data_IF_070640708898
#
_entry.id   IF_070640708898
#
_cell.length_a   1.000
_cell.length_b   1.000
_cell.length_c   1.000
_cell.angle_alpha   90.00
_cell.angle_beta   90.00
_cell.angle_gamma   90.00
#
_symmetry.space_group_name_H-M   'P 1'
#
loop_
_entity.id
_entity.type
_entity.pdbx_description
1 polymer ?
#
# COMPACT_ATOMS: atom_id res chain seq x y z
N UNK A 1 25.29 -14.99 -32.67
CA UNK A 1 23.80 -14.50 -33.13
C UNK A 1 23.73 -13.29 -33.36
N UNK A 2 23.38 -12.97 -34.72
CA UNK A 2 23.14 -11.64 -35.17
C UNK A 2 21.78 -11.19 -34.98
N UNK A 3 20.93 -10.25 -34.32
CA UNK A 3 19.94 -10.11 -34.20
C UNK A 3 18.94 -9.66 -35.53
N UNK A 4 17.58 -10.06 -35.61
CA UNK A 4 16.90 -9.81 -36.56
C UNK A 4 17.08 -8.25 -36.78
N UNK A 5 16.95 -8.09 -37.92
CA UNK A 5 17.04 -6.35 -38.29
C UNK A 5 15.10 -5.80 -39.09
N UNK A 6 14.07 -6.42 -38.50
CA UNK A 6 12.95 -6.16 -38.89
C UNK A 6 12.75 -4.69 -39.36
N UNK A 7 11.49 -4.29 -40.33
CA UNK A 7 11.06 -2.94 -40.99
C UNK A 7 10.38 -2.69 -39.81
N UNK A 8 9.85 -1.70 -39.11
CA UNK A 8 9.05 -1.06 -38.27
C UNK A 8 7.65 -1.42 -38.37
N UNK A 9 6.98 -1.76 -39.63
CA UNK A 9 5.81 -2.41 -39.90
C UNK A 9 5.98 -3.75 -39.00
N UNK A 10 7.23 -4.64 -39.40
CA UNK A 10 7.11 -5.82 -38.67
C UNK A 10 7.29 -5.84 -37.38
N UNK A 11 7.96 -5.04 -36.48
CA UNK A 11 8.08 -4.50 -35.37
C UNK A 11 6.84 -4.28 -34.69
N UNK A 12 6.09 -3.45 -35.34
CA UNK A 12 5.13 -2.89 -34.26
C UNK A 12 3.90 -3.70 -34.87
N UNK A 13 3.89 -4.78 -35.32
CA UNK A 13 2.69 -5.95 -35.73
C UNK A 13 3.04 -7.87 -34.51
N UNK A 14 4.25 -7.34 -34.94
CA UNK A 14 4.60 -8.74 -34.25
C UNK A 14 4.27 -7.98 -32.24
N UNK A 15 4.62 -6.85 -32.17
CA UNK A 15 4.44 -6.93 -30.74
C UNK A 15 2.72 -6.57 -30.04
N UNK A 16 2.19 -6.00 -30.90
CA UNK A 16 0.87 -5.90 -31.19
C UNK A 16 -0.09 -7.22 -31.03
N UNK A 17 0.63 -8.20 -32.21
CA UNK A 17 -0.28 -9.69 -31.72
C UNK A 17 0.10 -10.34 -30.63
N UNK A 18 1.38 -10.03 -30.07
CA UNK A 18 2.09 -10.22 -28.26
C UNK A 18 1.04 -9.98 -27.13
N UNK A 19 1.04 -8.69 -27.70
CA UNK A 19 -0.20 -8.24 -26.13
C UNK A 19 -1.32 -8.64 -26.26
N UNK A 20 -1.98 -8.80 -27.82
CA UNK A 20 -3.29 -9.36 -27.86
C UNK A 20 -3.40 -10.97 -27.18
N UNK A 21 -2.42 -11.70 -26.97
CA UNK A 21 -2.25 -12.82 -26.26
C UNK A 21 -2.28 -12.76 -24.47
N UNK A 22 -2.03 -11.92 -24.00
CA UNK A 22 -2.15 -11.37 -23.17
C UNK A 22 -3.61 -10.70 -22.70
N UNK A 23 -4.19 -10.83 -21.67
CA UNK A 23 -5.21 -9.69 -20.68
C UNK A 23 -4.83 -8.95 -20.05
N UNK A 24 -5.67 -8.02 -20.65
CA UNK A 24 -5.35 -6.77 -19.97
C UNK A 24 -6.18 -5.45 -18.91
N UNK A 25 -6.14 -4.63 -18.43
CA UNK A 25 -7.00 -4.13 -17.85
C UNK A 25 -8.20 -3.71 -18.78
N UNK A 26 -7.17 -3.27 -20.15
CA UNK A 26 -8.11 -2.32 -21.21
C UNK A 26 -9.21 -3.24 -21.93
N UNK A 27 -8.95 -4.71 -21.89
CA UNK A 27 -9.80 -5.58 -22.25
C UNK A 27 -11.14 -6.13 -21.55
N UNK A 28 -11.16 -5.31 -20.07
CA UNK A 28 -12.39 -5.97 -19.12
C UNK A 28 -11.71 -6.27 -17.64
N UNK A 29 -12.43 -6.78 -16.79
CA UNK A 29 -12.21 -7.04 -15.61
C UNK A 29 -11.33 -7.65 -15.27
N UNK A 30 -10.18 -7.58 -14.35
CA UNK A 30 -9.04 -8.25 -14.15
C UNK A 30 -9.38 -9.34 -13.24
N UNK A 31 -9.15 -10.72 -13.40
CA UNK A 31 -9.55 -11.97 -12.21
C UNK A 31 -8.89 -12.02 -11.43
N UNK A 32 -8.10 -10.65 -10.71
CA UNK A 32 -7.02 -10.63 -9.93
C UNK A 32 -7.62 -10.15 -8.45
N UNK A 33 -7.11 -10.80 -7.62
CA UNK A 33 -7.35 -9.56 -5.80
C UNK A 33 -7.42 -8.11 -5.93
N UNK A 34 -7.50 -7.80 -4.76
CA UNK A 34 -7.12 -6.10 -4.25
C UNK A 34 -6.35 -5.44 -5.18
N UNK A 35 -5.28 -5.96 -5.76
CA UNK A 35 -4.05 -5.32 -6.47
C UNK A 35 -4.46 -4.79 -7.82
N UNK A 36 -5.29 -5.28 -8.72
CA UNK A 36 -5.79 -5.14 -10.12
C UNK A 36 -6.50 -4.44 -10.34
N UNK A 37 -7.64 -4.07 -9.52
CA UNK A 37 -9.19 -3.38 -9.85
C UNK A 37 -8.89 -1.61 -10.42
N UNK A 38 -8.33 -1.25 -10.77
CA UNK A 38 -8.38 0.06 -11.49
C UNK A 38 -7.82 0.50 -12.87
N UNK A 39 -8.12 1.23 -13.43
CA UNK A 39 -7.61 1.95 -14.50
C UNK A 39 -6.47 2.64 -14.21
N UNK A 40 -5.30 2.25 -14.79
CA UNK A 40 -4.61 3.05 -15.28
C UNK A 40 -4.80 4.12 -15.89
N UNK A 41 -4.60 5.48 -16.24
CA UNK A 41 -4.61 6.69 -17.06
C UNK A 41 -3.42 6.96 -18.09
N UNK A 42 -3.82 7.02 -19.16
CA UNK A 42 -2.67 7.00 -20.27
C UNK A 42 -1.71 8.15 -20.04
N UNK A 43 -2.31 8.74 -19.20
CA UNK A 43 -1.56 10.27 -19.24
C UNK A 43 -0.44 10.44 -18.25
N UNK A 44 -0.39 9.45 -17.43
CA UNK A 44 0.55 8.74 -16.39
C UNK A 44 2.07 8.23 -17.21
N UNK A 45 1.59 7.91 -17.96
CA UNK A 45 2.47 7.36 -19.00
C UNK A 45 3.38 8.27 -20.04
N UNK A 46 2.60 9.24 -20.39
CA UNK A 46 3.00 10.37 -20.59
C UNK A 46 3.98 11.08 -20.14
N UNK A 47 3.90 11.38 -18.56
CA UNK A 47 4.39 12.12 -17.65
C UNK A 47 5.47 11.58 -17.24
N UNK A 48 5.26 9.78 -17.28
CA UNK A 48 6.60 9.25 -16.79
C UNK A 48 7.85 9.17 -18.37
N UNK A 49 7.14 9.13 -19.16
CA UNK A 49 8.00 9.32 -20.64
C UNK A 49 8.92 10.74 -20.62
N UNK A 50 8.76 11.56 -20.22
CA UNK A 50 9.69 13.10 -20.22
C UNK A 50 10.98 12.46 -19.73
N UNK A 51 11.63 13.17 -21.39
CA UNK A 51 12.77 13.60 -20.95
C UNK A 51 13.91 13.78 -19.21
N UNK A 52 13.18 14.94 -19.61
CA UNK A 52 13.91 15.72 -17.81
C UNK A 52 13.26 14.68 -16.92
N UNK A 53 13.00 13.74 -17.15
CA UNK A 53 12.61 12.58 -15.97
C UNK A 53 13.75 11.96 -15.79
N UNK A 54 14.60 11.70 -16.49
CA UNK A 54 15.66 10.87 -17.42
C UNK A 54 17.23 11.36 -16.38
N UNK A 55 16.91 11.47 -15.52
CA UNK A 55 18.09 12.11 -14.32
C UNK A 55 18.89 10.62 -13.88
N UNK A 56 20.05 11.15 -13.51
CA UNK A 56 20.98 9.63 -13.25
C UNK A 56 20.79 10.02 -11.42
N UNK A 57 20.15 8.93 -10.69
CA UNK A 57 20.52 9.02 -9.41
C UNK A 57 21.34 9.55 -8.25
N UNK A 58 22.67 9.50 -8.75
CA UNK A 58 23.86 9.89 -8.24
C UNK A 58 23.95 11.25 -8.64
N UNK A 59 23.27 11.89 -9.08
CA UNK A 59 23.56 13.26 -9.88
C UNK A 59 23.28 14.27 -8.62
N UNK A 60 24.82 15.21 -8.44
CA UNK A 60 24.86 16.23 -7.18
C UNK A 60 23.21 17.24 -7.19
N UNK A 61 22.55 17.45 -5.65
CA UNK A 61 21.55 17.58 -5.79
C UNK A 61 21.05 19.13 -6.58
N UNK A 62 21.77 19.89 -6.75
CA UNK A 62 21.69 21.25 -7.18
C UNK A 62 21.61 20.93 -9.05
N UNK A 63 21.58 20.08 -9.89
CA UNK A 63 21.03 19.60 -10.73
C UNK A 63 20.02 18.35 -10.95
N UNK A 64 19.43 18.31 -9.45
CA UNK A 64 18.47 17.12 -9.71
C UNK A 64 17.22 17.89 -8.82
N UNK A 65 16.93 19.35 -8.40
CA UNK A 65 16.02 20.07 -8.27
C UNK A 65 14.25 19.89 -8.63
N UNK A 66 14.50 19.75 -9.95
CA UNK A 66 13.20 19.24 -10.11
C UNK A 66 12.75 17.84 -9.68
N UNK A 67 13.64 16.94 -10.21
CA UNK A 67 13.34 15.58 -9.61
C UNK A 67 13.22 15.27 -7.91
N UNK A 68 14.29 16.02 -7.16
CA UNK A 68 13.56 16.00 -5.84
C UNK A 68 12.95 16.65 -5.31
N UNK A 69 12.30 17.74 -6.02
CA UNK A 69 11.16 19.08 -5.57
C UNK A 69 9.65 17.74 -6.23
N UNK A 70 9.86 16.97 -6.47
CA UNK A 70 8.37 15.99 -7.41
C UNK A 70 8.95 14.17 -5.88
N UNK A 71 9.57 14.18 -5.42
CA UNK A 71 9.75 13.24 -4.58
C UNK A 71 9.36 14.05 -3.01
N UNK A 72 9.95 15.07 -2.62
CA UNK A 72 9.63 15.91 -1.53
C UNK A 72 8.08 16.01 -2.04
N UNK A 73 7.22 16.80 -2.83
CA UNK A 73 6.19 16.94 -3.01
C UNK A 73 5.05 15.35 -2.67
N UNK A 74 5.49 14.35 -2.95
CA UNK A 74 5.27 13.05 -3.24
C UNK A 74 5.09 12.39 -1.35
N UNK A 75 5.93 12.99 -1.15
CA UNK A 75 6.24 12.77 0.58
C UNK A 75 5.14 13.34 1.21
N UNK A 76 4.98 14.65 1.20
CA UNK A 76 3.70 15.66 1.57
C UNK A 76 2.46 15.07 1.58
N UNK A 77 2.00 14.91 0.16
CA UNK A 77 0.84 14.34 -0.14
C UNK A 77 0.47 12.94 0.62
N UNK A 78 1.45 12.36 0.51
CA UNK A 78 1.12 10.60 1.08
C UNK A 78 1.10 11.00 2.49
N UNK A 79 1.64 11.76 3.50
CA UNK A 79 1.87 12.12 4.47
C UNK A 79 0.19 12.80 4.89
N UNK A 80 -0.26 13.86 4.10
CA UNK A 80 -1.60 14.06 4.25
C UNK A 80 -2.84 13.50 4.29
N UNK A 81 -2.80 12.67 2.84
CA UNK A 81 -3.09 11.44 2.63
C UNK A 81 -3.71 10.67 3.84
N UNK A 82 -2.77 10.01 4.96
CA UNK A 82 -2.40 8.71 5.53
C UNK A 82 -2.68 9.61 6.91
N UNK A 83 -2.46 10.86 7.05
CA UNK A 83 -2.28 11.72 8.34
C UNK A 83 -1.39 11.06 8.98
N UNK A 84 0.12 11.44 8.57
CA UNK A 84 1.14 10.88 8.77
C UNK A 84 2.15 12.28 9.23
N UNK A 85 3.24 11.87 9.94
CA UNK A 85 4.23 12.99 10.18
C UNK A 85 4.53 13.33 8.35
N UNK A 86 5.42 12.23 8.27
CA UNK A 86 6.20 12.35 6.80
C UNK A 86 5.93 10.89 6.33
N UNK A 87 7.06 10.92 5.07
CA UNK A 87 6.61 9.56 4.44
C UNK A 87 8.47 9.17 4.16
N UNK A 88 8.61 8.00 3.61
CA UNK A 88 9.62 7.08 2.65
C UNK A 88 9.40 6.64 1.33
N UNK A 89 9.73 6.94 0.36
CA UNK A 89 9.90 6.59 -1.32
C UNK A 89 10.69 5.55 -1.02
N UNK A 90 11.19 4.72 -0.59
CA UNK A 90 12.26 4.00 -0.96
C UNK A 90 11.54 2.32 -1.41
N UNK A 91 10.87 1.91 -0.50
CA UNK A 91 10.10 0.30 -0.94
C UNK A 91 9.91 0.17 -1.93
N UNK A 92 10.15 -0.68 -2.77
CA UNK A 92 10.24 -1.12 -3.83
C UNK A 92 8.65 -1.92 -4.06
N UNK A 93 7.64 -2.39 -3.23
CA UNK A 93 6.79 -2.62 -3.35
C UNK A 93 5.99 -2.97 -2.22
N UNK A 94 4.45 -3.26 -1.87
CA UNK A 94 3.78 -3.53 -0.70
C UNK A 94 4.60 -3.99 0.57
N UNK A 95 4.79 -5.18 0.04
CA UNK A 95 5.43 -6.12 1.11
C UNK A 95 6.60 -5.71 1.52
N UNK A 96 8.05 -4.98 0.76
CA UNK A 96 8.97 -4.51 0.81
C UNK A 96 8.66 -3.02 2.02
N UNK A 97 7.76 -2.55 1.81
CA UNK A 97 6.56 -1.12 2.70
C UNK A 97 6.67 -1.58 4.14
N UNK A 98 5.95 -2.97 4.33
CA UNK A 98 5.62 -3.73 5.35
C UNK A 98 6.54 -4.16 6.06
N UNK A 99 7.86 -4.49 5.48
CA UNK A 99 9.07 -5.04 6.35
C UNK A 99 9.50 -3.93 6.73
N UNK A 100 9.79 -2.82 5.81
CA UNK A 100 10.28 -1.24 6.20
C UNK A 100 9.58 -1.16 7.58
N UNK A 101 8.17 -1.25 7.46
CA UNK A 101 7.77 -0.42 8.89
C UNK A 101 7.94 -0.93 9.37
N UNK A 102 7.86 -2.40 9.66
CA UNK A 102 8.41 -3.11 11.11
C UNK A 102 9.54 -3.36 11.15
N UNK A 103 10.95 -2.95 10.59
CA UNK A 103 12.21 -2.85 11.02
C UNK A 103 12.30 -1.18 11.09
N UNK A 104 11.04 -0.25 11.32
CA UNK A 104 11.20 0.91 11.91
C UNK A 104 11.02 0.88 13.08
N UNK A 105 9.44 -0.23 13.19
CA UNK A 105 9.10 -0.09 14.77
C UNK A 105 10.25 -1.08 15.79
N UNK A 106 10.49 -1.84 14.86
CA UNK A 106 11.99 -2.67 15.99
C UNK A 106 13.33 -1.75 16.47
N UNK A 107 13.47 -0.09 15.33
CA UNK A 107 14.68 0.69 15.34
C UNK A 107 13.99 1.74 16.64
N UNK A 108 12.51 1.64 16.50
CA UNK A 108 12.19 2.65 17.89
C UNK A 108 12.07 1.89 19.36
N UNK A 109 11.73 0.50 19.22
CA UNK A 109 11.73 0.04 20.50
C UNK A 109 13.46 -0.63 21.10
N UNK A 110 14.19 -0.65 19.98
CA UNK A 110 15.52 -1.05 20.74
C UNK A 110 16.22 0.56 20.91
N UNK A 111 15.71 1.16 20.37
CA UNK A 111 16.31 2.85 20.80
C UNK A 111 15.50 2.94 22.47
N UNK A 112 14.80 2.63 23.09
CA UNK A 112 13.94 2.50 24.07
C UNK A 112 14.61 1.55 25.08
N UNK A 113 15.48 0.90 24.44
CA UNK A 113 16.17 -0.46 25.16
C UNK A 113 14.98 -1.22 25.34
N UNK A 114 13.97 -1.62 24.49
CA UNK A 114 13.28 -2.50 24.52
C UNK A 114 13.14 -3.59 23.41
N UNK A 115 14.16 -4.09 22.86
CA UNK A 115 13.99 -4.76 21.49
C UNK A 115 14.39 -6.06 22.17
N UNK A 116 14.66 -6.67 23.42
CA UNK A 116 14.63 -7.85 24.16
C UNK A 116 13.25 -8.06 25.03
N UNK A 117 11.98 -7.10 24.63
CA UNK A 117 11.34 -7.45 25.28
C UNK A 117 9.91 -7.28 24.72
N UNK A 118 10.16 -6.63 23.54
CA UNK A 118 9.07 -6.35 22.16
C UNK A 118 9.10 -7.31 21.20
N UNK A 119 8.90 -8.42 21.14
CA UNK A 119 9.27 -9.69 20.22
C UNK A 119 7.79 -10.16 19.60
N UNK A 120 6.92 -9.65 20.04
CA UNK A 120 5.80 -9.98 19.49
C UNK A 120 5.10 -8.93 18.27
N UNK A 121 4.65 -9.36 17.20
CA UNK A 121 3.75 -9.24 16.43
C UNK A 121 2.46 -9.97 16.40
N UNK A 122 1.30 -8.52 16.60
CA UNK A 122 -0.39 -9.51 16.54
C UNK A 122 -0.77 -9.29 15.11
N UNK A 123 -0.68 -10.15 14.46
CA UNK A 123 -1.86 -10.49 13.61
C UNK A 123 -3.39 -10.64 13.19
N UNK A 124 -4.55 -10.18 12.78
CA UNK A 124 -5.65 -10.54 12.63
C UNK A 124 -5.59 -11.93 11.58
N UNK A 125 -6.66 -13.05 11.96
CA UNK A 125 -6.84 -14.00 11.16
C UNK A 125 -6.93 -13.78 9.15
N UNK A 126 -7.44 -12.84 9.57
CA UNK A 126 -8.61 -12.17 7.88
C UNK A 126 -7.06 -11.11 7.38
N UNK A 127 -6.20 -10.90 8.12
CA UNK A 127 -4.89 -10.12 7.54
C UNK A 127 -4.11 -10.57 6.02
N UNK A 128 -3.48 -10.16 5.05
CA UNK A 128 -3.04 -10.65 3.92
C UNK A 128 -1.88 -11.68 4.70
N UNK A 129 -1.48 -12.40 3.86
CA UNK A 129 -0.19 -13.43 4.61
C UNK A 129 0.76 -12.82 4.20
N UNK A 130 1.10 -11.79 3.66
CA UNK A 130 2.56 -11.23 3.68
C UNK A 130 2.69 -10.47 4.95
N UNK A 131 1.61 -9.90 5.91
CA UNK A 131 1.64 -9.55 6.88
C UNK A 131 2.37 -10.64 8.25
N UNK A 132 2.09 -11.51 8.37
CA UNK A 132 2.21 -12.81 8.96
C UNK A 132 4.15 -12.71 8.42
N UNK A 133 3.99 -12.71 7.02
CA UNK A 133 6.02 -13.36 6.44
C UNK A 133 6.47 -11.73 7.08
N UNK A 134 5.92 -10.68 6.49
CA UNK A 134 7.00 -9.56 6.91
C UNK A 134 7.28 -9.46 8.13
N UNK A 135 6.50 -9.50 9.36
CA UNK A 135 6.68 -9.97 10.51
C UNK A 135 7.78 -10.71 11.39
N UNK A 136 7.70 -12.31 10.81
CA UNK A 136 8.70 -12.78 10.91
C UNK A 136 9.69 -13.04 10.06
N UNK A 137 10.10 -12.20 8.85
CA UNK A 137 11.05 -11.81 8.40
C UNK A 137 12.17 -10.57 9.11
N UNK A 138 11.01 -9.88 9.72
CA UNK A 138 11.55 -8.60 10.83
C UNK A 138 11.96 -9.31 11.79
N UNK A 139 12.36 -10.63 12.26
CA UNK A 139 12.60 -11.05 13.72
C UNK A 139 11.53 -10.88 14.84
N UNK A 140 10.41 -10.89 14.45
CA UNK A 140 9.36 -10.71 15.41
C UNK A 140 8.64 -12.15 15.51
N UNK A 141 7.92 -12.70 16.52
CA UNK A 141 7.25 -13.77 17.39
C UNK A 141 5.72 -12.74 16.47
N UNK A 142 5.33 -14.31 15.93
CA UNK A 142 3.80 -13.75 15.18
C UNK A 142 2.58 -14.24 16.17
N UNK A 143 1.87 -13.57 16.73
CA UNK A 143 0.83 -14.23 17.04
C UNK A 143 -0.52 -13.51 16.21
N UNK A 144 -0.97 -15.15 16.01
CA UNK A 144 -2.48 -14.63 15.25
C UNK A 144 -3.52 -14.58 16.41
N UNK A 145 -4.14 -13.38 15.81
CA UNK A 145 -5.77 -13.07 16.68
C UNK A 145 -7.13 -13.55 15.65
N UNK A 146 -7.52 -14.24 16.17
CA UNK A 146 -9.03 -14.67 15.35
C UNK A 146 -9.84 -13.56 15.30
N UNK A 147 -10.50 -13.83 14.12
CA UNK A 147 -12.03 -12.74 14.19
C UNK A 147 -12.93 -12.71 14.52
N UNK A 148 -13.51 -12.18 14.60
CA UNK A 148 -14.97 -12.45 16.05
C UNK A 148 -16.28 -13.01 14.40
N UNK A 149 -17.47 -13.47 14.91
CA UNK A 149 -18.70 -13.99 14.23
C UNK A 149 -19.12 -12.76 13.06
N UNK A 150 -18.57 -11.60 13.35
CA UNK A 150 -19.13 -10.62 12.62
C UNK A 150 -17.85 -10.15 11.46
N UNK A 151 -16.74 -10.87 11.87
CA UNK A 151 -15.04 -10.78 10.77
C UNK A 151 -14.67 -9.45 11.20
N UNK A 152 -14.80 -9.46 12.06
CA UNK A 152 -13.64 -7.78 12.75
C UNK A 152 -12.66 -8.60 14.14
N UNK A 153 -11.69 -7.57 14.27
CA UNK A 153 -11.05 -7.84 15.53
C UNK A 153 -11.99 -8.00 17.07
N UNK A 154 -11.92 -8.88 17.48
CA UNK A 154 -12.24 -8.72 19.03
C UNK A 154 -12.07 -8.10 19.96
N UNK A 155 -11.86 -6.91 20.62
CA UNK A 155 -11.89 -6.22 21.29
C UNK A 155 -11.30 -7.36 22.97
N UNK A 156 -12.15 -7.78 23.25
CA UNK A 156 -11.78 -8.60 24.49
C UNK A 156 -10.55 -9.84 24.44
N UNK A 157 -10.52 -10.23 23.04
CA UNK A 157 -9.40 -10.96 22.72
C UNK A 157 -8.09 -10.19 22.24
N UNK A 158 -8.24 -9.22 21.95
CA UNK A 158 -6.95 -8.58 22.03
C UNK A 158 -6.21 -8.15 23.14
N UNK A 159 -7.40 -7.79 24.47
CA UNK A 159 -6.91 -7.36 25.38
C UNK A 159 -6.05 -8.57 25.69
N UNK A 160 -6.39 -9.32 26.22
CA UNK A 160 -5.91 -10.20 26.45
C UNK A 160 -4.67 -10.82 25.59
N UNK A 161 -4.81 -11.02 24.57
CA UNK A 161 -3.69 -10.81 23.57
C UNK A 161 -1.96 -10.15 23.82
N UNK A 162 -2.62 -8.48 23.92
CA UNK A 162 -1.47 -7.47 24.23
C UNK A 162 -1.06 -7.45 25.42
N UNK A 163 0.47 -7.32 25.41
CA UNK A 163 1.00 -7.24 26.74
C UNK A 163 2.66 -6.71 26.44
N UNK A 164 3.30 -6.58 27.62
CA UNK A 164 4.84 -6.19 27.53
C UNK A 164 5.70 -6.71 26.46
N UNK A 165 5.43 -7.92 26.06
CA UNK A 165 5.91 -8.70 24.49
C UNK A 165 5.74 -8.05 23.27
N UNK A 166 4.13 -7.12 23.51
CA UNK A 166 3.88 -6.95 22.27
C UNK A 166 5.05 -5.76 21.41
N UNK A 167 4.77 -5.65 20.28
CA UNK A 167 5.90 -4.76 19.35
C UNK A 167 4.81 -3.73 18.73
N UNK A 168 4.05 -4.33 17.90
CA UNK A 168 2.80 -4.06 17.18
C UNK A 168 2.13 -4.99 17.02
N UNK A 169 0.61 -4.15 16.28
CA UNK A 169 -0.52 -4.95 15.88
C UNK A 169 -0.82 -4.64 14.48
N UNK A 170 -0.56 -5.52 13.13
CA UNK A 170 -0.74 -5.01 11.82
C UNK A 170 -1.90 -5.29 11.47
N UNK A 171 -3.02 -4.23 11.18
CA UNK A 171 -4.08 -4.18 11.02
C UNK A 171 -4.43 -3.52 9.71
N UNK A 172 -5.30 -3.95 8.77
CA UNK A 172 -6.13 -3.73 7.38
C UNK A 172 -7.14 -2.86 8.08
N UNK A 173 -7.72 -1.63 7.69
CA UNK A 173 -9.00 -1.18 7.81
C UNK A 173 -9.02 -0.63 6.35
N UNK A 174 -10.25 -0.86 5.63
CA UNK A 174 -11.20 -1.58 5.60
C UNK A 174 -10.13 -3.30 6.06
N UNK A 175 -11.02 -4.38 6.30
CA UNK A 175 -10.23 -5.25 5.85
C UNK A 175 -10.56 -6.30 4.97
N UNK A 176 -9.81 -7.17 5.06
CA UNK A 176 -10.11 -8.36 3.38
C UNK A 176 -11.36 -8.65 2.82
N UNK A 177 -12.55 -8.63 4.38
CA UNK A 177 -13.70 -8.56 3.97
C UNK A 177 -14.44 -7.03 3.45
N UNK A 178 -13.90 -6.29 3.50
CA UNK A 178 -14.48 -5.03 2.98
C UNK A 178 -14.88 -3.85 4.41
N UNK A 179 -14.80 -4.60 5.49
CA UNK A 179 -15.27 -4.31 6.94
C UNK A 179 -14.09 -3.53 7.32
N UNK A 180 -15.21 -2.21 8.14
CA UNK A 180 -14.46 -1.17 8.62
C UNK A 180 -14.60 -1.51 10.16
N UNK A 181 -12.87 -1.50 10.87
CA UNK A 181 -13.13 -1.61 12.22
C UNK A 181 -14.06 -0.51 13.07
N UNK A 182 -14.65 -0.87 13.70
CA UNK A 182 -16.12 0.26 14.61
C UNK A 182 -15.23 0.69 15.28
N UNK A 183 -14.68 -0.36 16.19
CA UNK A 183 -14.02 -0.03 17.69
C UNK A 183 -12.40 0.27 17.19
N UNK A 184 -11.79 0.67 16.40
CA UNK A 184 -10.34 1.25 16.03
C UNK A 184 -9.65 2.06 17.09
N UNK A 185 -10.21 3.02 17.80
CA UNK A 185 -9.68 3.80 18.68
C UNK A 185 -9.56 3.09 19.63
N UNK A 186 -10.45 2.59 20.93
CA UNK A 186 -10.55 1.38 21.47
C UNK A 186 -9.20 0.52 21.13
N UNK A 187 -9.11 -0.33 20.31
CA UNK A 187 -8.43 -1.31 19.58
C UNK A 187 -6.31 -0.20 19.88
N UNK A 188 -6.37 1.20 19.28
CA UNK A 188 -5.53 1.47 19.35
C UNK A 188 -5.02 1.91 20.62
N UNK A 189 -6.14 2.55 21.72
CA UNK A 189 -5.24 2.85 22.84
C UNK A 189 -5.06 1.48 23.32
N UNK A 190 -5.87 0.17 23.37
CA UNK A 190 -5.22 -0.57 23.99
C UNK A 190 -3.70 -1.28 23.55
N UNK A 191 -3.60 -1.20 22.79
CA UNK A 191 -2.10 -1.29 22.07
C UNK A 191 -1.09 -0.24 22.67
N UNK A 192 -1.28 0.96 22.65
CA UNK A 192 -0.61 1.90 22.96
C UNK A 192 -0.52 1.96 24.34
N UNK A 193 -1.59 1.71 25.42
CA UNK A 193 -1.70 1.47 27.08
C UNK A 193 -0.39 0.53 27.27
N UNK A 194 0.03 -0.49 26.23
CA UNK A 194 0.71 -1.35 26.16
C UNK A 194 2.50 -1.45 25.73
N UNK A 195 2.58 -0.01 25.48
CA UNK A 195 3.26 0.51 24.68
C UNK A 195 3.92 -0.13 23.61
N UNK A 196 3.10 -0.65 22.76
CA UNK A 196 3.27 -1.16 21.43
C UNK A 196 2.27 -0.25 20.45
N UNK A 197 2.75 -0.26 19.26
CA UNK A 197 2.90 0.44 18.13
C UNK A 197 1.57 -0.09 17.03
N UNK A 198 0.88 0.68 16.54
CA UNK A 198 -0.33 0.27 15.81
C UNK A 198 0.27 0.48 14.19
N UNK A 199 0.38 -0.69 13.74
CA UNK A 199 0.59 -0.57 11.72
C UNK A 199 -0.68 -0.47 10.64
N UNK A 200 -0.75 0.33 10.00
CA UNK A 200 -1.69 0.37 9.18
C UNK A 200 -1.69 -0.48 7.58
N UNK A 201 -1.72 -1.60 7.73
CA UNK A 201 -1.48 -2.39 5.96
C UNK A 201 -2.29 -1.54 4.96
N UNK A 202 -1.81 -0.61 4.67
CA UNK A 202 -2.59 0.37 3.69
C UNK A 202 -3.36 0.00 1.82
N UNK A 203 -3.02 -1.62 1.94
CA UNK A 203 -4.01 -2.02 0.59
C UNK A 203 -5.09 -1.58 0.31
N UNK A 204 -6.06 -1.64 1.08
CA UNK A 204 -7.36 -1.12 0.78
C UNK A 204 -7.49 0.47 1.47
N UNK A 205 -6.43 1.63 1.84
CA UNK A 205 -6.66 2.79 1.68
C UNK A 205 -7.62 3.24 0.30
N UNK A 206 -7.86 3.15 -0.61
CA UNK A 206 -8.33 3.46 -1.96
C UNK A 206 -10.03 3.43 -1.41
N UNK A 207 -10.82 2.72 -0.37
CA UNK A 207 -11.77 3.12 0.55
C UNK A 207 -12.14 4.66 1.28
N UNK A 208 -11.10 5.04 1.43
CA UNK A 208 -11.03 6.04 2.68
C UNK A 208 -10.60 7.27 2.18
N UNK A 209 -10.19 7.22 1.26
CA UNK A 209 -9.47 8.82 0.27
C UNK A 209 -10.28 10.08 0.38
N UNK A 210 -10.10 10.76 1.51
CA UNK A 210 -10.74 12.45 1.75
C UNK A 210 -11.26 12.05 2.96
N UNK A 211 -12.45 11.25 3.29
CA UNK A 211 -12.96 10.75 4.25
C UNK A 211 -12.38 10.11 5.73
N UNK A 212 -11.54 9.64 5.65
CA UNK A 212 -10.65 9.20 7.16
C UNK A 212 -9.47 8.95 6.82
N UNK A 213 -8.53 9.29 7.64
CA UNK A 213 -7.00 9.46 7.53
C UNK A 213 -6.57 8.33 8.79
N UNK A 214 -5.54 7.54 8.42
CA UNK A 214 -4.99 6.40 9.49
C UNK A 214 -4.48 6.90 10.55
N UNK A 215 -3.35 7.97 10.55
CA UNK A 215 -3.23 8.84 11.48
C UNK A 215 -4.20 9.28 12.78
N UNK A 216 -5.33 9.48 11.70
CA UNK A 216 -6.22 9.93 12.86
C UNK A 216 -6.67 9.15 13.85
N UNK A 217 -6.83 7.69 13.64
CA UNK A 217 -6.81 6.65 13.91
C UNK A 217 -6.08 5.93 14.88
N UNK A 218 -4.89 6.80 15.22
CA UNK A 218 -4.26 6.12 15.61
C UNK A 218 -3.42 5.13 15.49
N UNK A 219 -3.30 4.93 13.90
CA UNK A 219 -1.88 4.27 13.24
C UNK A 219 -1.07 4.95 13.38
N UNK A 220 0.57 4.43 14.17
CA UNK A 220 1.52 4.65 14.15
C UNK A 220 2.84 5.36 12.85
N UNK A 221 2.47 3.93 11.98
CA UNK A 221 3.18 3.37 11.30
C UNK A 221 2.01 2.94 9.79
N UNK A 222 2.48 3.57 8.52
CA UNK A 222 1.75 2.49 7.04
C UNK A 222 2.61 2.62 5.97
N UNK A 223 1.95 1.75 5.78
CA UNK A 223 2.71 1.71 4.62
C UNK A 223 1.19 2.13 3.20
N UNK A 224 1.85 2.62 2.11
CA UNK A 224 0.77 2.64 0.86
C UNK A 224 1.25 1.99 -0.19
N UNK A 225 0.26 1.13 -0.50
CA UNK A 225 0.25 -0.16 -2.25
C UNK A 225 0.09 1.06 -3.35
N UNK A 226 0.95 2.36 -3.74
CA UNK A 226 0.72 3.12 -4.68
C UNK A 226 -0.22 2.58 -5.87
N UNK A 227 0.37 1.08 -6.32
CA UNK A 227 0.02 0.36 -7.39
C UNK A 227 -1.33 -0.21 -7.30
N UNK A 228 -1.70 -0.01 -5.89
CA UNK A 228 -3.44 -0.42 -5.81
C UNK A 228 -4.22 0.83 -5.80
N UNK A 229 -3.81 1.75 -4.80
CA UNK A 229 -4.42 3.52 -4.61
C UNK A 229 -4.53 4.32 -5.28
N UNK A 230 -3.61 4.85 -5.82
CA UNK A 230 -2.84 5.53 -7.13
C UNK A 230 -2.49 5.49 -8.33
N UNK A 231 -3.58 4.34 -8.88
CA UNK A 231 -3.71 3.95 -10.54
C UNK A 231 -2.09 3.58 -11.27
N UNK A 232 -1.09 3.35 -9.96
CA UNK A 232 0.39 3.13 -11.13
C UNK A 232 0.41 1.49 -11.34
N UNK A 233 0.66 0.51 -12.72
CA UNK A 233 0.98 -0.17 -12.95
C UNK A 233 1.67 -1.09 -11.81
N UNK A 234 1.31 -2.54 -11.69
CA UNK A 234 1.43 -3.17 -11.22
C UNK A 234 2.93 -4.45 -11.85
N UNK A 235 2.35 -4.67 -13.29
CA UNK A 235 3.05 -5.32 -14.26
C UNK A 235 3.02 -6.53 -13.89
N UNK A 236 2.11 -7.69 -13.18
CA UNK A 236 2.13 -8.71 -12.98
C UNK A 236 2.59 -9.02 -11.98
N UNK A 237 3.15 -8.83 -10.73
CA UNK A 237 4.13 -8.49 -9.41
C UNK A 237 5.47 -8.15 -9.63
N UNK A 238 5.70 -7.11 -10.97
CA UNK A 238 6.63 -5.64 -10.95
C UNK A 238 6.07 -5.04 -10.28
N UNK A 239 6.47 -3.78 -11.51
CA UNK A 239 7.49 -2.36 -10.64
C UNK A 239 6.63 -1.59 -9.78
N UNK A 240 5.85 -2.06 -8.74
CA UNK A 240 4.85 -1.39 -8.01
C UNK A 240 6.09 -0.12 -6.65
N UNK A 241 5.45 -0.13 -5.71
CA UNK A 241 5.96 1.15 -5.00
C UNK A 241 5.22 0.98 -3.61
N UNK A 242 5.69 0.91 -2.41
CA UNK A 242 5.35 0.67 -1.34
C UNK A 242 5.93 1.50 -0.16
N UNK A 243 5.65 2.94 -0.29
CA UNK A 243 6.10 3.96 0.29
C UNK A 243 5.27 3.75 2.28
N UNK A 244 6.48 4.32 3.12
CA UNK A 244 6.01 4.27 4.28
C UNK A 244 5.62 5.26 5.30
N UNK A 245 4.69 5.88 5.74
CA UNK A 245 4.24 6.91 6.07
C UNK A 245 4.31 6.78 7.86
N UNK A 246 4.82 7.98 8.34
CA UNK A 246 5.27 7.43 10.09
C UNK A 246 4.42 8.55 10.86
N UNK A 247 4.22 8.62 12.17
CA UNK A 247 4.03 9.87 13.05
C UNK A 247 5.54 10.28 13.50
N UNK A 248 5.24 11.36 13.96
CA UNK A 248 6.81 12.16 14.65
C UNK A 248 7.90 11.14 15.09
N UNK A 249 7.10 10.85 15.94
CA UNK A 249 8.27 10.01 16.74
C UNK A 249 9.32 9.09 16.13
N UNK A 250 8.55 8.46 14.97
CA UNK A 250 9.36 7.39 13.89
C UNK A 250 10.13 7.73 13.04
N UNK A 251 9.93 9.65 12.79
CA UNK A 251 10.58 9.84 11.62
C UNK A 251 11.82 9.89 11.55
N UNK A 252 13.00 10.19 12.36
CA UNK A 252 14.07 9.77 12.50
C UNK A 252 14.78 8.22 12.01
N UNK A 253 14.03 7.35 11.91
CA UNK A 253 14.22 5.95 11.97
C UNK A 253 13.80 5.18 10.31
N UNK A 254 13.47 6.49 9.48
CA UNK A 254 12.96 6.00 8.49
C UNK A 254 14.44 6.04 7.54
N UNK A 255 13.94 5.04 6.17
CA UNK A 255 15.22 4.57 5.80
C UNK A 255 15.84 6.01 5.10
N UNK A 256 17.24 6.14 4.78
CA UNK A 256 18.18 7.16 4.26
C UNK A 256 18.26 6.76 2.70
N UNK A 257 18.68 7.87 1.88
CA UNK A 257 18.34 9.22 2.09
C UNK A 257 16.87 9.91 2.04
N UNK A 258 16.94 10.64 2.82
CA UNK A 258 15.17 11.35 2.38
C UNK A 258 15.46 12.60 1.93
N UNK A 259 14.51 13.25 1.08
CA UNK A 259 14.33 14.35 0.74
C UNK A 259 13.92 15.89 1.76
N UNK A 260 14.74 16.98 1.80
CA UNK A 260 13.87 17.90 2.87
C UNK A 260 13.98 19.18 1.42
N UNK A 261 13.30 20.03 1.75
CA UNK A 261 13.33 21.36 1.58
C UNK A 261 14.05 22.24 2.37
N UNK A 262 15.27 22.83 2.12
CA UNK A 262 15.90 23.75 2.86
C UNK A 262 16.48 25.10 1.94
N UNK A 263 15.81 26.08 2.81
CA UNK A 263 16.29 27.56 1.85
C UNK A 263 15.81 27.82 0.32
N UNK A 264 14.67 27.39 -0.02
CA UNK A 264 14.24 27.05 -1.36
C UNK A 264 14.80 26.52 -2.08
N UNK A 265 15.74 25.25 -1.92
CA UNK A 265 15.95 24.24 -2.29
C UNK A 265 15.67 22.69 -1.64
N UNK A 266 15.38 21.65 -2.45
CA UNK A 266 15.94 20.56 -2.24
C UNK A 266 16.87 19.83 -2.01
N UNK A 267 17.35 18.92 -0.95
CA UNK A 267 18.33 18.24 -0.93
C UNK A 267 18.44 16.82 -0.12
N UNK A 268 19.11 15.80 -0.22
CA UNK A 268 19.16 14.78 0.21
C UNK A 268 19.85 15.02 1.45
N UNK A 269 19.06 14.09 2.81
CA UNK A 269 20.04 14.00 3.93
C UNK A 269 20.07 12.87 4.39
N UNK A 270 20.20 12.76 5.48
CA UNK A 270 20.28 11.30 6.45
C UNK A 270 19.93 11.58 8.05
N UNK A 271 18.58 10.59 8.24
CA UNK A 271 18.42 10.83 9.12
C UNK A 271 19.53 10.13 10.17
N UNK A 272 19.55 10.40 11.73
CA UNK A 272 20.88 10.44 12.43
C UNK A 272 20.52 8.65 12.60
N UNK A 273 19.16 8.27 13.12
CA UNK A 273 18.66 6.84 13.56
C UNK A 273 17.97 6.25 12.44
N UNK A 274 18.19 6.74 11.35
CA UNK A 274 17.82 5.58 10.19
C UNK A 274 18.29 4.13 10.41
N UNK A 275 17.32 3.35 9.89
CA UNK A 275 17.38 2.35 9.94
C UNK A 275 18.02 1.51 8.68
N UNK A 276 19.38 2.77 8.13
CA UNK A 276 19.40 2.03 6.49
C UNK A 276 18.74 2.66 5.25
N UNK A 277 19.78 1.94 4.21
CA UNK A 277 19.10 2.08 3.02
C UNK A 277 18.60 0.58 2.81
N UNK A 278 16.95 0.52 2.05
CA UNK A 278 16.25 -0.28 2.25
C UNK A 278 16.04 -0.96 0.44
N UNK A 279 16.27 0.07 -0.40
CA UNK A 279 16.71 -0.10 -1.66
C UNK A 279 17.57 0.81 -2.39
N UNK A 280 17.95 0.48 -3.86
CA UNK A 280 19.06 1.81 -4.40
C UNK A 280 18.12 2.67 -4.59
N UNK A 281 18.83 3.64 -4.71
CA UNK A 281 18.50 5.12 -5.15
C UNK A 281 17.05 6.09 -4.46
N UNK A 282 16.00 6.19 -4.72
CA UNK A 282 14.84 6.76 -3.73
C UNK A 282 13.91 5.83 -4.34
N UNK A 283 14.00 4.25 -4.48
CA UNK A 283 13.17 4.19 -4.79
C UNK A 283 12.71 3.59 -6.38
N UNK A 284 11.13 3.52 -6.76
CA UNK A 284 10.92 3.38 -8.51
C UNK A 284 10.40 4.36 -9.12
N UNK A 285 11.84 5.01 -9.48
CA UNK A 285 11.31 6.61 -9.85
C UNK A 285 10.03 6.89 -10.78
N UNK A 286 9.94 5.84 -11.66
CA UNK A 286 8.60 6.29 -12.47
C UNK A 286 7.72 5.80 -12.34
N UNK A 287 7.60 4.72 -11.34
CA UNK A 287 6.00 4.54 -10.44
C UNK A 287 5.73 5.70 -9.54
N UNK A 288 6.95 6.47 -8.67
CA UNK A 288 6.31 7.82 -7.66
C UNK A 288 6.17 8.49 -8.76
N UNK A 289 7.04 9.22 -9.92
CA UNK A 289 6.69 10.05 -10.66
C UNK A 289 4.85 9.55 -11.36
N UNK A 290 4.32 8.89 -11.53
CA UNK A 290 3.17 7.86 -11.98
C UNK A 290 2.08 8.67 -10.57
N UNK A 291 2.53 8.29 -9.54
CA UNK A 291 1.39 7.89 -8.21
C UNK A 291 1.41 9.77 -8.21
N UNK A 292 2.58 10.47 -7.89
CA UNK A 292 2.67 11.86 -7.84
C UNK A 292 1.81 12.51 -9.28
N UNK A 293 2.02 12.27 -10.15
CA UNK A 293 1.09 12.81 -11.46
C UNK A 293 -0.64 12.98 -11.23
N UNK A 294 -0.97 11.21 -10.98
CA UNK A 294 -2.32 11.13 -10.31
C UNK A 294 -3.25 11.85 -9.14
N UNK A 295 -2.09 11.97 -8.14
CA UNK A 295 -2.89 12.60 -6.75
C UNK A 295 -2.89 14.16 -7.25
N UNK A 296 -1.73 14.50 -8.19
CA UNK A 296 -1.82 16.39 -8.76
C UNK A 296 -2.79 16.45 -9.69
N UNK A 297 -3.15 15.62 -10.61
CA UNK A 297 -4.27 15.45 -11.78
C UNK A 297 -5.70 15.89 -10.77
N UNK A 298 -6.04 14.57 -9.82
CA UNK A 298 -7.26 14.44 -9.12
C UNK A 298 -7.34 15.88 -8.02
N UNK A 299 -6.41 16.12 -7.37
CA UNK A 299 -6.99 16.78 -6.24
C UNK A 299 -7.34 16.32 -5.06
N UNK A 300 -7.97 16.84 -4.19
CA UNK A 300 -8.75 16.31 -3.00
C UNK A 300 -10.13 15.72 -2.92
N UNK A 301 -10.45 16.73 -4.30
CA UNK A 301 -11.63 16.46 -4.96
C UNK A 301 -11.79 14.92 -5.60
N UNK A 302 -11.09 15.07 -6.30
CA UNK A 302 -10.93 13.72 -7.15
C UNK A 302 -10.36 12.70 -6.31
N UNK A 303 -9.36 12.56 -5.86
CA UNK A 303 -9.07 11.46 -4.74
C UNK A 303 -10.82 11.28 -3.47
N UNK A 304 -11.57 11.64 -2.92
CA UNK A 304 -12.65 11.77 -2.71
C UNK A 304 -13.44 11.30 -3.59
N UNK A 305 -13.81 11.60 -4.72
CA UNK A 305 -14.80 11.18 -5.43
C UNK A 305 -14.63 9.65 -6.18
N UNK A 306 -13.02 9.51 -5.95
CA UNK A 306 -12.77 7.95 -6.43
C UNK A 306 -13.01 7.24 -5.55
N UNK A 307 -12.72 6.87 -4.26
CA UNK A 307 -13.22 6.55 -3.19
C UNK A 307 -14.84 5.96 -2.89
N UNK A 308 -15.20 7.29 -2.95
CA UNK A 308 -17.03 6.66 -3.19
C UNK A 308 -17.00 6.28 -4.24
N UNK A 309 -16.95 6.16 -5.51
CA UNK A 309 -17.53 5.41 -6.45
C UNK A 309 -16.96 3.82 -6.28
N UNK A 310 -15.65 3.77 -5.94
CA UNK A 310 -15.08 2.38 -5.25
C UNK A 310 -16.38 1.80 -4.53
N UNK A 311 -16.67 2.22 -3.57
CA UNK A 311 -17.46 2.25 -2.68
C UNK A 311 -18.85 1.58 -3.32
N UNK A 312 -19.50 2.64 -4.00
CA UNK A 312 -20.55 2.43 -4.90
C UNK A 312 -20.81 1.47 -5.42
N UNK A 313 -19.36 1.38 -6.29
CA UNK A 313 -19.66 0.04 -7.74
C UNK A 313 -19.18 -0.91 -6.64
N UNK A 314 -19.24 -1.35 -5.58
CA UNK A 314 -18.91 -2.85 -4.92
C UNK A 314 -20.21 -3.09 -4.19
N UNK A 315 -20.80 -2.06 -3.72
CA UNK A 315 -22.38 -2.07 -3.03
C UNK A 315 -23.73 -2.01 -4.33
N UNK A 316 -23.15 -1.76 -5.24
CA UNK A 316 -24.01 -1.86 -6.91
C UNK A 316 -24.13 -3.38 -6.80
N UNK A 317 -22.80 -3.85 -7.14
CA UNK A 317 -22.94 -5.21 -7.48
C UNK A 317 -23.49 -6.16 -6.58
N UNK A 318 -23.19 -5.95 -5.56
CA UNK A 318 -23.46 -6.63 -4.39
C UNK A 318 -25.25 -6.74 -4.33
N UNK A 319 -25.69 -5.85 -4.78
CA UNK A 319 -27.62 -6.01 -4.84
C UNK A 319 -27.71 -6.29 -6.31
N UNK A 320 -27.13 -6.86 -7.23
CA UNK A 320 -27.24 -7.51 -8.49
C UNK A 320 -27.06 -8.96 -8.33
N UNK A 321 -26.05 -9.55 -7.46
CA UNK A 321 -25.80 -11.32 -7.74
C UNK A 321 -26.62 -11.57 -6.41
N UNK A 322 -26.55 -12.29 -7.54
CA UNK A 322 -27.64 -13.73 -6.31
C UNK A 322 -27.05 -15.09 -5.49
N UNK A 323 -26.40 -14.50 -4.74
CA UNK A 323 -25.26 -14.92 -3.94
C UNK A 323 -25.25 -14.67 -2.26
N UNK A 324 -25.20 -15.59 -1.63
CA UNK A 324 -25.48 -14.97 0.10
C UNK A 324 -24.07 -13.86 0.03
N UNK A 325 -24.14 -12.79 1.02
CA UNK A 325 -23.09 -12.37 1.36
C UNK A 325 -22.58 -12.05 2.93
N UNK A 326 -22.35 -12.98 3.72
CA UNK A 326 -22.55 -12.98 4.91
C UNK A 326 -22.02 -11.81 6.23
N UNK A 327 -21.67 -10.98 5.25
CA UNK A 327 -20.71 -9.63 6.25
C UNK A 327 -21.01 -8.86 5.52
N UNK A 328 -21.78 -7.63 6.81
CA UNK A 328 -21.25 -6.31 6.36
C UNK A 328 -22.20 -4.92 7.87
N UNK A 329 -21.97 -4.14 7.36
CA UNK A 329 -21.80 -3.31 5.98
C UNK A 329 -20.29 -3.08 5.60
N UNK A 330 -20.09 -3.52 4.35
CA UNK A 330 -18.65 -3.57 3.71
C UNK A 330 -18.74 -1.81 2.90
N UNK A 331 -17.58 -1.60 2.59
CA UNK A 331 -17.09 -0.60 1.91
C UNK A 331 -16.71 -1.18 0.02
N UNK A 332 -15.50 -1.18 -0.28
CA UNK A 332 -15.20 -0.77 -1.85
C UNK A 332 -15.00 -2.47 -1.85
N UNK A 333 -14.92 -3.52 -1.11
CA UNK A 333 -14.88 -4.71 -2.16
C UNK A 333 -15.84 -5.47 -0.75
N UNK A 334 -16.22 -6.43 -1.02
CA UNK A 334 -16.95 -7.69 -0.16
C UNK A 334 -16.82 -9.50 -0.71
N UNK A 335 -17.18 -10.48 0.28
CA UNK A 335 -16.70 -11.66 0.20
C UNK A 335 -18.53 -12.09 0.52
N UNK A 336 -18.52 -13.01 -1.11
CA UNK A 336 -19.97 -13.42 -1.41
C UNK A 336 -19.69 -15.36 -1.26
N UNK A 337 -20.35 -15.76 -0.84
CA UNK A 337 -20.17 -17.58 -0.67
C UNK A 337 -20.85 -18.15 -2.04
N UNK A 338 -20.04 -19.10 -2.64
CA UNK A 338 -20.61 -19.54 -3.72
C UNK A 338 -21.04 -20.62 -3.50
N UNK A 339 -22.01 -20.92 -1.92
CA UNK A 339 -22.80 -21.91 -2.07
C UNK A 339 -22.68 -23.22 -1.59
N UNK A 340 -23.23 -24.32 -2.29
CA UNK A 340 -22.89 -25.86 -2.25
C UNK A 340 -21.97 -25.77 -3.32
N UNK A 341 -21.38 -24.80 -4.33
CA UNK A 341 -19.83 -24.60 -5.16
C UNK A 341 -18.98 -24.71 -5.19
N UNK A 342 -18.42 -25.13 -5.92
CA UNK A 342 -16.67 -24.44 -4.87
C UNK A 342 -16.30 -23.32 -6.19
N UNK A 343 -15.85 -22.41 -5.23
CA UNK A 343 -15.47 -20.67 -5.89
C UNK A 343 -15.13 -20.94 -7.33
N UNK A 344 -13.81 -22.16 -7.24
CA UNK A 344 -12.79 -22.13 -8.70
C UNK A 344 -13.53 -22.52 -9.85
N UNK A 345 -14.94 -23.38 -9.22
CA UNK A 345 -15.79 -23.95 -10.58
C UNK A 345 -16.29 -22.50 -10.95
N UNK A 346 -17.17 -21.60 -10.23
CA UNK A 346 -17.91 -20.28 -10.48
C UNK A 346 -16.43 -19.33 -11.31
N UNK A 347 -15.16 -19.29 -11.06
CA UNK A 347 -14.12 -18.64 -11.36
C UNK A 347 -14.06 -18.78 -12.87
N UNK A 348 -13.82 -20.11 -12.91
CA UNK A 348 -13.81 -20.85 -14.58
C UNK A 348 -14.85 -20.85 -15.23
N UNK A 349 -15.92 -20.79 -14.66
CA UNK A 349 -17.01 -20.39 -15.49
C UNK A 349 -17.32 -18.96 -16.07
N UNK A 350 -16.73 -18.41 -15.04
CA UNK A 350 -17.06 -16.48 -15.77
C UNK A 350 -15.82 -16.58 -16.98
N UNK A 351 -14.80 -16.94 -17.28
CA UNK A 351 -14.12 -17.19 -18.14
C UNK A 351 -14.51 -17.41 -19.68
N UNK A 352 -15.88 -18.24 -19.85
CA UNK A 352 -16.79 -18.51 -20.80
C UNK A 352 -17.31 -16.86 -21.18
N UNK A 353 -17.55 -16.17 -20.19
CA UNK A 353 -18.27 -15.04 -20.33
C UNK A 353 -17.05 -13.68 -20.67
N UNK A 354 -15.83 -13.98 -20.68
CA UNK A 354 -14.80 -12.59 -20.72
C UNK A 354 -14.76 -12.28 -19.77
N UNK A 355 -14.90 -12.90 -18.07
CA UNK A 355 -14.34 -12.33 -16.95
C UNK A 355 -13.47 -13.02 -16.34
#
# INVERSE_FOLDING_TARGET
LTPPEPAEPEVASHYTRLSQMNYSVEHGPYPLGSCTMKYNPKFIEDVAALEDGAIHPDRPDEYAQGTLGILHGLQEYLAEIGGMETATLQPPAGAAGEFTGLLVARAYHRSNDEDDQRREVIVPASAHGTNFASAAMAGYDVVELPSDEDGRVPVDALEEAVGESTAALMLTNPNTLGLFERDIEEIAEIVHDAGGLLYYDGANLNALLGRARPGDMGFDIMHYNVHKTFATPHGGGGPGAGPVGVVDELAEFLPRPRVRERDGRYELYDPERSIGKVHGYQGNWLVLVKAYAYIARLGDAGLKDTSAKAVLNANYLAERIDYDIPYGPFHHEFAATAGERDAADIAKGMLDYGV
#
